data_IF_092253009354
#
_entry.id   IF_092253009354
#
_cell.length_a   1.000
_cell.length_b   1.000
_cell.length_c   1.000
_cell.angle_alpha   90.00
_cell.angle_beta   90.00
_cell.angle_gamma   90.00
#
_symmetry.space_group_name_H-M   'P 1'
#
loop_
_entity.id
_entity.type
_entity.pdbx_description
1 polymer ?
#
# COMPACT_ATOMS: atom_id res chain seq x y z
N UNK A 1 -0.99 -26.23 3.39
CA UNK A 1 -0.35 -25.27 4.43
C UNK A 1 -1.48 -23.38 3.21
N UNK A 2 -1.97 -22.97 4.48
CA UNK A 2 -2.67 -21.68 4.14
C UNK A 2 -1.12 -20.95 3.04
N UNK A 3 -1.50 -20.34 2.15
CA UNK A 3 -1.37 -19.30 1.42
C UNK A 3 -1.56 -17.90 1.53
N UNK A 4 -0.39 -17.18 1.98
CA UNK A 4 -0.56 -15.69 2.50
C UNK A 4 1.09 -15.37 2.49
N UNK A 5 1.03 -13.89 2.54
CA UNK A 5 2.01 -13.20 2.98
C UNK A 5 3.20 -13.57 4.02
N UNK A 6 3.71 -13.80 4.29
CA UNK A 6 4.50 -13.87 5.63
C UNK A 6 5.26 -12.62 5.98
N UNK A 7 6.07 -11.98 5.31
CA UNK A 7 6.22 -10.62 5.79
C UNK A 7 6.66 -9.26 4.38
N UNK A 8 6.87 -8.14 4.31
CA UNK A 8 7.04 -6.96 3.84
C UNK A 8 8.40 -6.13 4.27
N UNK A 9 9.11 -6.07 3.54
CA UNK A 9 10.34 -5.55 3.94
C UNK A 9 10.16 -4.46 3.46
N UNK A 10 10.47 -2.71 3.75
CA UNK A 10 11.14 -1.76 2.91
C UNK A 10 12.30 -1.37 3.06
N UNK A 11 12.54 -1.64 1.80
CA UNK A 11 13.77 -1.53 1.27
C UNK A 11 14.32 0.18 1.56
N UNK A 12 14.66 0.66 2.33
CA UNK A 12 14.79 2.11 2.64
C UNK A 12 16.34 2.35 1.38
N UNK A 13 17.21 0.93 0.90
CA UNK A 13 18.28 1.70 0.23
C UNK A 13 17.71 2.46 -1.40
N UNK A 14 16.39 1.76 -1.76
CA UNK A 14 15.76 2.03 -2.81
C UNK A 14 14.55 3.39 -2.73
N UNK A 15 14.57 3.82 -1.53
CA UNK A 15 13.92 5.49 -1.55
C UNK A 15 14.29 6.29 -2.30
N UNK A 16 13.51 6.90 -2.99
CA UNK A 16 14.02 7.63 -4.09
C UNK A 16 14.39 9.15 -3.61
N UNK A 17 14.10 9.33 -2.53
CA UNK A 17 14.15 10.83 -1.22
C UNK A 17 13.50 10.14 0.07
N UNK A 18 13.56 11.56 0.67
CA UNK A 18 13.50 11.20 2.11
C UNK A 18 12.64 12.76 2.69
N UNK A 19 12.42 13.36 1.34
CA UNK A 19 12.04 15.01 1.78
C UNK A 19 10.61 14.94 1.21
N UNK A 20 10.04 14.44 0.48
CA UNK A 20 8.61 13.87 0.26
C UNK A 20 7.72 12.56 0.06
N UNK A 21 6.25 12.96 0.69
CA UNK A 21 5.69 12.01 0.55
C UNK A 21 5.60 10.57 -0.48
N UNK A 22 5.59 9.46 -0.10
CA UNK A 22 5.35 9.05 1.38
C UNK A 22 6.46 8.55 2.03
N UNK A 23 7.82 8.98 1.19
CA UNK A 23 8.90 8.50 2.00
C UNK A 23 9.63 9.45 3.34
N UNK A 24 8.88 10.52 3.61
CA UNK A 24 9.33 11.29 4.42
C UNK A 24 7.90 11.12 5.42
N UNK A 25 7.24 9.80 5.65
CA UNK A 25 6.53 9.56 6.99
C UNK A 25 7.47 8.56 7.71
N UNK A 26 7.54 9.56 9.13
CA UNK A 26 8.16 8.23 9.89
C UNK A 26 7.88 7.15 10.00
N UNK A 27 6.86 6.28 10.21
CA UNK A 27 6.56 5.30 9.98
C UNK A 27 6.88 4.68 9.16
N UNK A 28 7.32 4.98 7.76
CA UNK A 28 7.52 4.37 6.92
C UNK A 28 9.18 4.63 7.03
N UNK A 29 9.72 5.26 7.49
CA UNK A 29 11.70 5.04 7.85
C UNK A 29 12.10 4.48 8.61
N UNK A 30 11.03 4.20 9.82
CA UNK A 30 11.36 3.61 11.22
C UNK A 30 10.70 2.06 10.92
N UNK A 31 10.52 2.24 10.35
CA UNK A 31 9.78 0.13 9.95
C UNK A 31 10.76 -0.31 9.15
N UNK A 32 11.52 -1.05 9.55
CA UNK A 32 12.14 -2.37 8.53
C UNK A 32 11.93 -3.55 7.67
N UNK A 33 10.64 -3.88 8.66
CA UNK A 33 9.48 -4.78 8.18
C UNK A 33 8.69 -5.35 8.74
N UNK A 34 7.77 -5.90 8.42
CA UNK A 34 6.29 -5.89 8.56
C UNK A 34 5.93 -7.32 8.65
N UNK A 35 6.15 -8.20 9.68
CA UNK A 35 5.55 -9.56 9.51
C UNK A 35 4.16 -10.13 9.82
N UNK A 36 3.88 -10.95 9.22
CA UNK A 36 2.75 -11.51 9.35
C UNK A 36 1.94 -12.85 9.74
N UNK A 37 2.12 -13.05 10.71
CA UNK A 37 1.68 -14.24 11.51
C UNK A 37 0.81 -15.11 11.22
N UNK A 38 -0.40 -13.88 10.81
CA UNK A 38 -1.65 -14.75 10.12
C UNK A 38 -2.19 -13.92 9.38
N UNK A 39 -3.14 -15.07 8.27
CA UNK A 39 -3.59 -14.49 7.28
C UNK A 39 -4.75 -13.56 6.74
N UNK A 40 -4.91 -12.68 8.59
CA UNK A 40 -5.80 -12.00 8.45
C UNK A 40 -5.01 -11.30 9.41
N UNK A 41 -5.07 -9.87 9.00
CA UNK A 41 -4.15 -8.34 9.46
C UNK A 41 -4.76 -7.16 9.37
N UNK A 42 -4.71 -6.74 10.88
CA UNK A 42 -5.54 -5.27 11.13
C UNK A 42 -4.37 -4.11 10.92
N UNK A 43 -4.53 -3.01 10.54
CA UNK A 43 -3.18 -2.13 10.56
C UNK A 43 -4.49 -0.82 11.16
N UNK A 44 -4.13 -0.44 12.41
CA UNK A 44 -4.62 0.35 13.40
C UNK A 44 -3.58 1.33 14.00
N UNK A 45 -3.87 2.72 13.53
CA UNK A 45 -3.14 3.87 13.94
C UNK A 45 -3.61 5.11 13.45
N UNK A 46 -3.38 6.38 13.87
CA UNK A 46 -4.29 7.94 13.44
C UNK A 46 -4.49 8.31 12.16
N UNK A 47 -4.94 9.32 11.77
CA UNK A 47 -5.19 9.19 10.28
C UNK A 47 -4.16 10.67 9.96
N UNK A 48 -3.79 9.72 8.76
CA UNK A 48 -2.65 10.62 8.28
C UNK A 48 -1.31 9.86 8.40
N UNK A 49 -1.18 9.00 9.35
CA UNK A 49 -0.10 7.55 9.55
C UNK A 49 0.73 7.40 8.33
N UNK A 50 -0.40 7.14 7.05
CA UNK A 50 0.47 6.26 6.07
C UNK A 50 -0.45 4.61 5.70
N UNK A 51 -0.91 4.43 6.45
CA UNK A 51 -1.65 3.29 6.73
C UNK A 51 -2.26 2.74 4.99
N UNK A 52 -3.21 3.72 4.68
CA UNK A 52 -3.71 3.13 3.14
C UNK A 52 -2.41 3.25 2.13
N UNK A 53 -1.41 3.98 2.64
CA UNK A 53 -0.88 4.36 1.53
C UNK A 53 0.16 2.69 1.78
N UNK A 54 0.26 2.41 2.59
CA UNK A 54 1.49 1.09 3.05
C UNK A 54 0.21 -0.15 2.30
N UNK A 55 -0.65 0.09 2.48
CA UNK A 55 -1.60 -0.92 1.86
C UNK A 55 -1.62 -0.76 0.48
N UNK A 56 -2.30 -0.11 -0.37
CA UNK A 56 -1.98 0.24 -1.47
C UNK A 56 0.05 0.20 -1.94
N UNK A 57 0.38 0.12 -1.16
CA UNK A 57 1.86 -0.16 -1.81
C UNK A 57 1.87 -1.32 -1.81
N UNK A 58 1.89 -2.10 -0.95
CA UNK A 58 1.86 -3.79 -0.80
C UNK A 58 1.14 -4.42 -1.97
N UNK A 59 -0.42 -3.70 -2.10
CA UNK A 59 -1.36 -4.21 -3.26
C UNK A 59 -0.50 -4.68 -4.52
N UNK A 60 -0.50 -2.90 -4.84
CA UNK A 60 0.70 -3.25 -6.17
C UNK A 60 1.63 -4.15 -5.94
N UNK A 61 2.59 -3.75 -5.21
CA UNK A 61 3.82 -5.33 -5.18
C UNK A 61 3.01 -6.28 -5.40
N UNK A 62 2.64 -6.76 -4.84
CA UNK A 62 1.58 -7.98 -4.94
C UNK A 62 0.82 -8.07 -6.14
N UNK A 63 1.24 -7.74 -7.56
CA UNK A 63 0.68 -7.52 -9.08
C UNK A 63 -1.11 -7.20 -8.55
N UNK A 64 -1.66 -6.90 -7.81
CA UNK A 64 -3.35 -6.43 -7.65
C UNK A 64 -3.60 -5.56 -8.08
N UNK A 65 -4.15 -5.33 -9.06
CA UNK A 65 -4.96 -4.27 -10.39
C UNK A 65 -5.55 -3.68 -9.02
N UNK A 66 -5.45 -2.44 -8.97
CA UNK A 66 -6.30 -1.26 -8.07
C UNK A 66 -6.88 -0.02 -8.91
N UNK A 67 -8.76 -0.53 -9.18
CA UNK A 67 -9.44 0.13 -9.78
C UNK A 67 -9.76 2.10 -8.79
N UNK A 68 -8.80 2.69 -9.32
CA UNK A 68 -8.78 3.80 -8.80
C UNK A 68 -9.29 4.98 -9.56
N UNK A 69 -10.45 6.18 -9.48
CA UNK A 69 -10.34 6.92 -10.27
C UNK A 69 -9.66 7.90 -9.92
N UNK A 70 -8.73 8.57 -11.36
CA UNK A 70 -7.82 9.84 -11.28
C UNK A 70 -7.75 10.52 -9.98
N UNK A 71 -6.42 9.95 -8.89
CA UNK A 71 -6.61 11.05 -7.99
C UNK A 71 -7.04 12.04 -7.86
N UNK A 72 -7.42 12.65 -6.62
CA UNK A 72 -7.67 13.70 -6.17
C UNK A 72 -6.60 15.17 -6.61
N UNK A 73 -6.74 16.03 -8.06
CA UNK A 73 -5.93 17.12 -8.04
C UNK A 73 -4.90 17.68 -6.33
N UNK A 74 -3.71 17.21 -6.89
CA UNK A 74 -2.69 17.85 -5.48
C UNK A 74 -2.62 19.43 -5.61
N UNK A 75 -2.57 20.13 -5.15
CA UNK A 75 -1.95 21.80 -5.12
C UNK A 75 -0.68 21.39 -5.34
N UNK A 76 0.34 20.70 -5.06
CA UNK A 76 1.57 20.40 -5.37
C UNK A 76 1.87 19.13 -6.42
N UNK A 77 2.68 19.17 -7.33
CA UNK A 77 3.60 17.68 -7.86
C UNK A 77 4.26 17.22 -7.19
N UNK A 78 3.76 15.96 -7.24
CA UNK A 78 4.94 14.89 -6.27
C UNK A 78 5.29 13.68 -7.60
N UNK A 79 5.77 13.26 -7.75
CA UNK A 79 6.41 12.60 -8.97
C UNK A 79 6.73 10.82 -8.25
N UNK A 80 6.88 11.67 -6.50
CA UNK A 80 7.45 10.08 -5.72
C UNK A 80 6.03 9.73 -5.18
N UNK A 81 5.01 9.96 -5.32
CA UNK A 81 3.90 9.11 -4.87
C UNK A 81 3.53 7.78 -4.69
N UNK A 82 3.35 7.18 -5.80
CA UNK A 82 2.93 5.72 -6.54
C UNK A 82 4.23 4.83 -6.79
N UNK A 83 5.58 5.64 -6.03
CA UNK A 83 6.83 4.30 -6.12
C UNK A 83 7.15 3.56 -4.98
N UNK A 84 6.30 3.83 -3.91
CA UNK A 84 6.22 3.26 -2.73
C UNK A 84 6.45 1.71 -2.92
N UNK A 85 5.52 1.11 -4.01
CA UNK A 85 5.56 -0.43 -4.37
C UNK A 85 7.02 -1.13 -5.00
N UNK A 86 7.49 -0.16 -5.69
CA UNK A 86 8.75 -0.83 -5.98
C UNK A 86 9.70 -0.71 -4.97
N UNK A 87 9.85 -0.10 -3.59
CA UNK A 87 10.93 -0.44 -2.55
C UNK A 87 10.05 -1.43 -1.74
N UNK A 88 9.07 -2.24 -2.48
CA UNK A 88 8.53 -3.46 -1.19
C UNK A 88 9.11 -4.90 -1.71
N UNK A 89 9.88 -5.15 -0.98
CA UNK A 89 9.97 -7.02 -1.04
C UNK A 89 9.27 -8.04 -0.35
N UNK A 90 8.22 -8.71 -0.96
CA UNK A 90 7.61 -9.77 -0.49
C UNK A 90 7.70 -10.93 -0.53
N UNK A 91 7.68 -12.04 0.92
CA UNK A 91 7.84 -13.16 1.30
C UNK A 91 6.83 -13.74 1.38
N UNK A 92 6.57 -14.81 0.79
CA UNK A 92 4.95 -15.16 1.07
C UNK A 92 5.66 -16.73 1.32
N UNK A 93 4.45 -17.66 2.19
CA UNK A 93 4.34 -18.54 2.69
C UNK A 93 4.57 -20.06 1.58
N UNK A 94 4.07 -20.03 0.16
CA UNK A 94 3.43 -20.94 -0.86
C UNK A 94 3.13 -20.31 -1.79
N UNK A 95 3.58 -20.02 -2.91
CA UNK A 95 3.38 -18.88 -4.14
C UNK A 95 2.75 -17.46 -3.62
N UNK A 96 1.94 -17.15 -4.64
CA UNK A 96 1.45 -16.07 -4.89
C UNK A 96 0.14 -16.00 -4.97
N UNK A 97 -0.69 -15.74 -4.78
CA UNK A 97 -2.81 -15.62 -4.93
C UNK A 97 -2.71 -14.64 -5.46
N UNK A 98 -3.67 -14.42 -6.49
CA UNK A 98 -4.64 -13.14 -7.09
C UNK A 98 -5.27 -12.79 -5.91
N UNK A 99 -5.47 -11.48 -5.65
CA UNK A 99 -5.99 -10.65 -4.74
C UNK A 99 -7.02 -9.86 -5.54
N UNK A 100 -7.98 -8.98 -4.73
CA UNK A 100 -8.34 -7.39 -4.82
C UNK A 100 -8.26 -6.22 -3.39
N UNK A 101 -7.74 -5.44 -4.15
CA UNK A 101 -7.79 -4.10 -3.21
C UNK A 101 -9.30 -3.39 -3.16
N UNK A 102 -9.84 -3.48 -1.84
CA UNK A 102 -11.18 -2.49 -1.68
C UNK A 102 -11.02 -1.08 -0.51
N UNK A 103 -10.61 -0.38 -1.21
CA UNK A 103 -10.84 0.86 -0.59
C UNK A 103 -11.55 1.73 -0.98
N UNK A 104 -11.70 2.58 0.44
CA UNK A 104 -12.68 3.47 0.66
C UNK A 104 -13.47 4.22 -0.48
N UNK A 105 -12.35 4.90 -1.00
CA UNK A 105 -12.59 5.72 -2.75
C UNK A 105 -13.14 4.88 -3.41
N UNK A 106 -12.77 3.45 -3.45
CA UNK A 106 -13.66 2.51 -4.70
C UNK A 106 -14.79 2.35 -4.34
N UNK A 107 -14.99 2.25 -3.19
CA UNK A 107 -16.72 1.91 -2.46
C UNK A 107 -17.07 2.95 -2.71
N UNK A 108 -17.11 4.10 -2.44
CA UNK A 108 -17.81 5.24 -2.47
C UNK A 108 -17.73 6.12 -4.51
N UNK A 109 -16.70 5.04 -4.97
CA UNK A 109 -17.06 5.13 -7.05
C UNK A 109 -18.05 4.60 -7.23
N UNK A 110 -18.05 2.97 -6.66
CA UNK A 110 -19.36 1.93 -6.66
C UNK A 110 -20.52 2.56 -6.62
N UNK A 111 -20.72 3.15 -5.02
CA UNK A 111 -22.29 3.67 -4.82
C UNK A 111 -22.34 5.00 -5.58
N UNK A 112 -21.72 5.58 -6.54
CA UNK A 112 -21.98 6.67 -7.39
C UNK A 112 -22.85 6.32 -8.16
N UNK A 113 -21.91 5.06 -8.70
CA UNK A 113 -22.63 4.42 -9.84
C UNK A 113 -23.70 4.06 -10.04
N UNK A 114 -24.03 3.53 -8.78
CA UNK A 114 -25.38 2.50 -8.65
C UNK A 114 -26.65 3.81 -8.47
N UNK A 115 -26.52 4.89 -8.47
CA UNK A 115 -27.13 6.39 -8.08
C UNK A 115 -27.62 6.40 -9.68
N UNK A 116 -27.00 6.29 -10.64
CA UNK A 116 -26.82 7.12 -12.04
C UNK A 116 -27.62 6.32 -12.89
#
# INVERSE_FOLDING_TARGET
MTIHLRRVTLQHDKFPTRDHYPFNLPVLADTDAVPFSTPVTLFVGENGTGKSTLLEAMARACGIHMWSNAGRARCQHNPYEALLDRCLSLDWSDGAVPGAYFGSETFRDFADSLEN
#
